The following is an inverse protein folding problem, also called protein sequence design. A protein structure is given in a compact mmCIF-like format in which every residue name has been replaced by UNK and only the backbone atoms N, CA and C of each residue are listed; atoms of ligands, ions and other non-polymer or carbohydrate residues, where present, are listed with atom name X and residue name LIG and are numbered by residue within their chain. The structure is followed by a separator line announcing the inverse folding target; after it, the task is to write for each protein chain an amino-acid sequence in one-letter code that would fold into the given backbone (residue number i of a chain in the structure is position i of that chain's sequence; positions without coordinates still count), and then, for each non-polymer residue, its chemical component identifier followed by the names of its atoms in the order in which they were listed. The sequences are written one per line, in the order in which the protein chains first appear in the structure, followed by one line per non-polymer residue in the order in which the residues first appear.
data_IF_115001833957
#
_entry.id   IF_115001833957
#
_cell.length_a   1.000
_cell.length_b   1.000
_cell.length_c   1.000
_cell.angle_alpha   90.00
_cell.angle_beta   90.00
_cell.angle_gamma   90.00
#
_symmetry.space_group_name_H-M   'P 1'
#
loop_
_entity.id
_entity.type
_entity.pdbx_description
1 polymer ?
#
# COMPACT_ATOMS: atom_id res chain seq x y z
N UNK A 1 15.76 13.01 -21.61
CA UNK A 1 17.12 12.53 -20.60
C UNK A 1 16.20 10.88 -20.11
N UNK A 2 16.82 9.65 -20.28
CA UNK A 2 16.12 8.46 -20.29
C UNK A 2 17.65 7.75 -19.71
N UNK A 3 17.86 7.40 -19.00
CA UNK A 3 19.02 7.12 -18.68
C UNK A 3 18.76 5.16 -18.54
N UNK A 4 19.31 4.81 -19.58
CA UNK A 4 19.21 3.09 -19.92
C UNK A 4 20.33 2.75 -19.25
N UNK A 5 19.90 1.60 -18.20
CA UNK A 5 21.55 1.11 -17.74
C UNK A 5 21.48 -0.09 -18.59
N UNK A 6 22.44 -0.62 -18.36
CA UNK A 6 23.18 -2.21 -19.25
C UNK A 6 23.36 -3.03 -18.55
N UNK A 7 22.40 -4.42 -18.93
CA UNK A 7 22.03 -5.44 -18.22
C UNK A 7 23.32 -6.88 -17.84
N UNK A 8 23.20 -7.26 -16.83
CA UNK A 8 23.88 -8.81 -16.68
C UNK A 8 22.86 -9.42 -15.64
N UNK A 9 23.02 -10.34 -16.39
CA UNK A 9 22.15 -11.61 -15.42
C UNK A 9 20.32 -11.70 -15.44
N UNK A 10 20.12 -12.49 -16.20
CA UNK A 10 19.02 -13.35 -16.23
C UNK A 10 17.60 -13.26 -15.64
N UNK A 11 17.21 -11.90 -14.80
CA UNK A 11 16.00 -11.53 -14.79
C UNK A 11 15.44 -10.49 -15.42
N UNK A 12 14.57 -10.62 -15.92
CA UNK A 12 14.20 -9.65 -16.91
C UNK A 12 13.04 -8.29 -16.47
N UNK A 13 13.60 -8.01 -15.18
CA UNK A 13 12.73 -6.86 -14.30
C UNK A 13 12.72 -5.53 -15.21
N UNK A 14 11.61 -4.88 -15.87
CA UNK A 14 12.14 -4.35 -17.34
C UNK A 14 10.99 -3.99 -17.37
N UNK A 15 10.18 -3.59 -15.98
CA UNK A 15 8.47 -2.75 -15.52
C UNK A 15 8.57 -1.92 -14.60
N UNK A 16 8.42 -0.58 -14.50
CA UNK A 16 7.82 0.55 -13.52
C UNK A 16 7.01 0.78 -13.82
N UNK A 17 6.03 -0.43 -13.80
CA UNK A 17 4.26 -0.40 -13.74
C UNK A 17 4.08 -0.19 -12.34
N UNK A 18 4.05 0.48 -11.45
CA UNK A 18 3.62 0.81 -10.30
C UNK A 18 2.39 -0.61 -9.90
N UNK A 19 2.53 -1.63 -9.38
CA UNK A 19 1.62 -2.72 -8.97
C UNK A 19 0.73 -2.25 -7.44
N UNK A 20 -0.48 -1.15 -8.24
CA UNK A 20 -1.14 -0.91 -7.57
C UNK A 20 -2.43 -2.47 -7.38
N UNK A 21 -2.65 -2.67 -6.56
CA UNK A 21 -3.76 -3.73 -6.92
C UNK A 21 -5.06 -2.78 -6.10
N UNK A 22 -6.21 -2.74 -7.16
CA UNK A 22 -7.48 -2.34 -6.68
C UNK A 22 -8.06 -3.36 -5.81
N UNK A 23 -8.29 -2.67 -4.38
CA UNK A 23 -9.15 -3.51 -3.36
C UNK A 23 -10.39 -3.56 -3.01
N UNK A 24 -10.77 -2.30 -3.47
CA UNK A 24 -12.74 -1.88 -3.95
C UNK A 24 -12.50 -1.22 -5.35
N UNK A 25 -13.44 -2.19 -5.80
CA UNK A 25 -13.60 -1.77 -7.67
C UNK A 25 -15.18 -0.75 -7.50
N UNK A 26 -15.94 -0.91 -6.37
CA UNK A 26 -17.13 0.10 -6.28
C UNK A 26 -16.62 1.48 -6.45
N UNK A 27 -15.36 2.53 -6.11
CA UNK A 27 -14.97 3.20 -5.93
C UNK A 27 -13.29 3.43 -6.16
N UNK A 28 -12.46 2.49 -6.51
CA UNK A 28 -11.50 2.54 -7.83
C UNK A 28 -10.30 2.51 -6.68
N UNK A 29 -10.68 1.65 -5.26
CA UNK A 29 -9.11 2.21 -4.32
C UNK A 29 -8.93 1.09 -4.41
N UNK A 30 -7.21 1.64 -4.51
CA UNK A 30 -5.82 0.55 -4.71
C UNK A 30 -5.39 0.63 -3.07
N UNK A 31 -4.48 -0.36 -2.80
CA UNK A 31 -3.85 -0.75 -1.77
C UNK A 31 -2.77 0.28 -1.30
N UNK A 32 -2.08 0.97 -2.33
CA UNK A 32 -1.36 1.93 -2.01
C UNK A 32 -2.20 3.68 -1.24
N UNK A 33 -3.45 3.60 -2.11
CA UNK A 33 -4.38 4.29 -1.63
C UNK A 33 -4.87 4.28 0.21
N UNK A 34 -4.86 2.96 0.24
CA UNK A 34 -5.11 2.35 1.66
C UNK A 34 -4.17 2.49 2.50
N UNK A 35 -2.76 2.77 2.53
CA UNK A 35 -1.57 2.61 3.06
C UNK A 35 -1.46 4.22 3.11
N UNK A 36 -1.54 4.82 2.01
CA UNK A 36 -0.84 6.29 2.18
C UNK A 36 -2.33 7.00 3.51
N UNK A 37 -3.85 6.44 3.33
CA UNK A 37 -4.64 6.81 4.44
C UNK A 37 -4.32 6.25 5.69
N UNK A 38 -3.85 5.29 6.00
CA UNK A 38 -3.10 5.13 7.26
C UNK A 38 -1.88 5.87 7.65
N UNK A 39 -1.09 6.19 7.12
CA UNK A 39 0.63 6.93 6.90
C UNK A 39 -0.02 8.40 7.04
N UNK A 40 -1.06 8.84 6.46
CA UNK A 40 -1.84 9.90 7.16
C UNK A 40 -2.69 10.30 8.39
N UNK A 41 -2.74 8.60 9.22
CA UNK A 41 -3.13 8.68 11.01
C UNK A 41 -4.47 7.62 10.64
N UNK A 42 -5.23 7.54 9.63
CA UNK A 42 -5.94 6.54 9.78
C UNK A 42 -5.21 4.93 10.14
N UNK A 43 -6.56 4.84 11.48
CA UNK A 43 -6.29 3.60 12.08
C UNK A 43 -7.25 2.55 12.30
N UNK A 44 -8.55 3.04 11.48
CA UNK A 44 -9.67 2.28 11.77
C UNK A 44 -10.22 2.21 10.28
N UNK A 45 -10.73 0.73 10.02
CA UNK A 45 -11.52 0.76 8.35
C UNK A 45 -12.96 2.14 8.30
N UNK A 46 -13.34 2.18 9.09
CA UNK A 46 -14.11 3.90 9.29
C UNK A 46 -13.36 4.60 9.23
N UNK A 47 -11.90 4.88 9.45
CA UNK A 47 -11.29 6.44 9.21
C UNK A 47 -11.04 6.68 7.75
N UNK A 48 -10.65 5.40 7.20
CA UNK A 48 -9.91 4.99 5.57
C UNK A 48 -11.32 5.25 4.50
N UNK A 49 -12.67 4.68 4.96
CA UNK A 49 -13.72 4.60 4.32
C UNK A 49 -14.33 5.69 4.60
N UNK A 50 -14.27 6.72 5.32
CA UNK A 50 -14.48 8.15 5.45
C UNK A 50 -13.92 9.16 4.59
N UNK A 51 -12.36 8.38 4.61
CA UNK A 51 -11.21 9.31 3.15
C UNK A 51 -11.74 8.94 1.57
N UNK A 52 -11.69 7.61 1.36
CA UNK A 52 -11.81 6.95 0.29
C UNK A 52 -12.92 6.09 -0.25
N UNK A 53 -13.89 5.92 0.73
CA UNK A 53 -14.99 5.11 0.19
C UNK A 53 -15.15 3.77 0.30
N UNK A 54 -14.39 3.55 0.50
CA UNK A 54 -14.11 2.21 0.56
C UNK A 54 -15.13 1.13 1.63
N UNK A 55 -14.98 -0.27 1.38
CA UNK A 55 -16.62 -0.78 2.11
C UNK A 55 -17.66 -0.06 2.28
N UNK A 56 -18.08 1.10 1.89
CA UNK A 56 -19.80 1.92 1.78
C UNK A 56 -20.61 1.44 0.58
N UNK A 57 -20.22 0.72 -0.04
CA UNK A 57 -21.23 0.28 -0.98
C UNK A 57 -21.50 -1.53 -0.89
N UNK A 58 -21.07 -2.25 -1.69
CA UNK A 58 -21.45 -3.70 -1.81
C UNK A 58 -20.74 -4.30 -0.37
N UNK A 59 -19.29 -3.66 0.22
CA UNK A 59 -18.84 -4.37 1.03
C UNK A 59 -17.85 -5.52 1.54
N UNK A 60 -18.05 -5.90 0.02
CA UNK A 60 -17.29 -7.13 -0.41
C UNK A 60 -15.43 -6.92 0.13
N UNK A 61 -14.76 -5.90 -0.59
CA UNK A 61 -13.77 -5.28 -0.20
C UNK A 61 -13.14 -5.08 1.90
N UNK A 62 -14.02 -5.24 2.47
CA UNK A 62 -14.02 -4.63 3.93
C UNK A 62 -13.32 -5.93 4.85
N UNK A 63 -13.07 -6.93 4.36
CA UNK A 63 -12.28 -8.06 5.00
C UNK A 63 -10.55 -7.62 4.13
N UNK A 64 -10.41 -7.34 3.10
CA UNK A 64 -8.92 -7.14 2.58
C UNK A 64 -9.10 -5.62 2.77
N UNK A 65 -9.38 -4.91 3.07
CA UNK A 65 -8.82 -3.10 3.29
C UNK A 65 -8.57 -3.44 4.56
N UNK A 66 -9.32 -3.73 5.59
CA UNK A 66 -9.20 -4.30 6.87
C UNK A 66 -7.88 -4.63 7.20
N UNK A 67 -7.41 -5.77 6.48
CA UNK A 67 -6.06 -7.08 6.63
C UNK A 67 -4.69 -6.24 6.55
N UNK A 68 -5.27 -4.84 5.31
CA UNK A 68 -4.20 -4.12 4.77
C UNK A 68 -3.94 -2.62 5.84
N UNK A 69 -4.89 -2.74 6.49
CA UNK A 69 -4.84 -1.87 7.37
C UNK A 69 -3.83 -1.87 8.72
N UNK A 70 -4.27 -3.43 8.99
CA UNK A 70 -3.58 -3.98 9.97
C UNK A 70 -2.25 -4.27 9.65
N UNK A 71 -1.99 -5.07 8.42
CA UNK A 71 -0.62 -5.26 8.08
C UNK A 71 0.38 -3.92 8.31
N UNK A 72 -0.05 -2.55 7.47
CA UNK A 72 0.25 -1.67 7.46
C UNK A 72 0.65 -0.41 8.80
N UNK A 73 -0.46 -0.92 9.56
CA UNK A 73 0.32 -0.04 10.97
C UNK A 73 1.30 -1.28 11.84
N UNK A 74 0.89 -2.23 11.26
CA UNK A 74 2.11 -3.14 12.27
C UNK A 74 3.53 -3.05 11.80
N UNK A 75 3.40 -2.93 10.15
CA UNK A 75 4.59 -2.90 9.53
C UNK A 75 5.30 -1.20 10.24
N UNK A 76 4.31 -0.20 10.61
CA UNK A 76 4.93 0.76 11.13
C UNK A 76 5.09 0.79 12.20
N UNK A 77 5.04 0.32 13.45
CA UNK A 77 5.17 -0.09 14.52
C UNK A 77 6.49 -0.97 14.99
N UNK A 78 6.91 -1.43 13.70
CA UNK A 78 7.88 -2.76 13.42
C UNK A 78 9.07 -1.86 12.87
N UNK A 79 9.06 -1.05 11.61
CA UNK A 79 10.08 0.04 11.61
C UNK A 79 10.65 0.99 12.69
N UNK A 80 9.77 1.52 13.78
CA UNK A 80 10.00 1.69 14.95
C UNK A 80 11.44 1.02 15.65
N UNK A 81 11.48 -0.42 15.17
CA UNK A 81 12.41 -1.28 16.16
C UNK A 81 13.12 -1.86 15.18
N UNK A 82 13.91 -1.40 14.24
CA UNK A 82 15.40 -1.92 14.05
C UNK A 82 16.10 -1.26 14.59
N UNK A 83 17.22 -2.02 14.88
CA UNK A 83 18.54 -2.17 15.52
C UNK A 83 19.75 -1.73 14.79
N UNK A 84 19.07 -1.71 13.33
CA UNK A 84 19.92 -1.15 12.03
C UNK A 84 19.62 -0.51 10.95
N UNK A 85 19.25 0.93 11.47
CA UNK A 85 19.57 1.82 10.38
C UNK A 85 21.46 1.71 9.59
N UNK A 86 21.75 1.30 8.52
CA UNK A 86 22.98 1.58 8.16
C UNK A 86 22.89 2.95 7.23
N UNK A 87 23.50 4.18 7.43
CA UNK A 87 23.15 4.91 6.91
C UNK A 87 24.51 5.08 5.67
N UNK A 88 23.92 5.64 4.44
CA UNK A 88 24.53 5.52 3.57
C UNK A 88 24.54 7.32 3.55
#
# INVERSE_FOLDING_TARGET
MVLVYPHNDNNSHLYVLGENMYVCLCHGVTDTQIRDAVMDGATRLRDVAQQLGVATDCGRCACCAHQLIKETLTELTAEAHSPFREVA
#
